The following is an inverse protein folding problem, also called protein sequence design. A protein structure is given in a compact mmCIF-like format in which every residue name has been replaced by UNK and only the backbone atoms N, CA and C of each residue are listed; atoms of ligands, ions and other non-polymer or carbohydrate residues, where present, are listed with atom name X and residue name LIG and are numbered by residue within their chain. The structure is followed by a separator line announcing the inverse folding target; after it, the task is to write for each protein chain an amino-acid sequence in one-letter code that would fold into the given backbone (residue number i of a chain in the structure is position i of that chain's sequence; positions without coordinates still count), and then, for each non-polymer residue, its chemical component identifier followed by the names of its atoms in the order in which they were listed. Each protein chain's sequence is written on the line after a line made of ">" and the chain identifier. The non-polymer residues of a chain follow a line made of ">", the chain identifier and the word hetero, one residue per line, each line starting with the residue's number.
data_IF_107026306311
#
_entry.id   IF_107026306311
#
_cell.length_a   1.000
_cell.length_b   1.000
_cell.length_c   1.000
_cell.angle_alpha   90.00
_cell.angle_beta   90.00
_cell.angle_gamma   90.00
#
_symmetry.space_group_name_H-M   'P 1'
#
loop_
_entity.id
_entity.type
_entity.pdbx_description
1 polymer ?
#
# COMPACT_ATOMS: atom_id res chain seq x y z
N UNK A 1 24.97 38.42 4.62
CA UNK A 1 24.33 36.78 5.08
C UNK A 1 23.16 36.84 6.04
N UNK A 2 22.01 36.63 5.74
CA UNK A 2 20.81 37.08 6.53
C UNK A 2 20.84 36.22 7.65
N UNK A 3 21.17 36.17 9.05
CA UNK A 3 20.65 35.41 9.67
C UNK A 3 18.91 35.33 9.61
N UNK A 4 18.38 34.00 9.49
CA UNK A 4 17.28 33.32 9.43
C UNK A 4 16.62 33.61 11.10
N UNK A 5 15.83 34.78 11.26
CA UNK A 5 15.46 35.00 12.52
C UNK A 5 14.66 33.48 13.17
N UNK A 6 15.16 32.99 14.53
CA UNK A 6 14.41 32.18 14.86
C UNK A 6 12.84 32.30 14.44
N UNK A 7 12.57 33.42 14.85
CA UNK A 7 11.12 33.56 14.59
C UNK A 7 10.43 33.01 13.11
N UNK A 8 11.43 33.56 11.72
CA UNK A 8 11.53 33.20 10.70
C UNK A 8 11.55 31.51 10.21
N UNK A 9 11.99 31.06 11.07
CA UNK A 9 12.38 29.29 10.82
C UNK A 9 11.33 28.93 11.59
N UNK A 10 10.59 29.05 12.37
CA UNK A 10 9.54 28.74 13.15
C UNK A 10 8.48 28.96 12.61
N UNK A 11 8.07 30.19 12.05
CA UNK A 11 6.99 29.93 11.15
C UNK A 11 6.90 29.41 9.93
N UNK A 12 8.19 29.49 8.79
CA UNK A 12 8.69 28.51 8.14
C UNK A 12 8.56 26.88 8.50
N UNK A 13 9.02 26.24 9.39
CA UNK A 13 8.26 25.14 10.31
C UNK A 13 6.84 24.66 10.05
N UNK A 14 6.34 25.53 10.40
CA UNK A 14 4.62 25.61 10.90
C UNK A 14 4.06 25.25 9.74
N UNK A 15 4.58 26.43 8.23
CA UNK A 15 4.00 26.13 6.97
C UNK A 15 4.64 25.18 6.54
N UNK A 16 5.19 24.51 6.98
CA UNK A 16 5.93 23.29 6.07
C UNK A 16 4.99 21.59 7.02
N UNK A 17 5.09 22.10 8.03
CA UNK A 17 3.97 21.09 8.89
C UNK A 17 2.23 21.19 8.48
N UNK A 18 2.23 22.16 8.50
CA UNK A 18 1.09 22.32 7.83
C UNK A 18 0.61 22.20 6.36
N UNK A 19 1.56 21.93 5.41
CA UNK A 19 1.49 21.82 4.50
C UNK A 19 1.73 20.12 4.32
N UNK A 20 2.11 19.69 5.30
CA UNK A 20 2.12 18.36 5.63
C UNK A 20 0.95 17.41 5.83
N UNK A 21 -0.05 18.13 7.12
CA UNK A 21 -0.66 17.80 7.22
C UNK A 21 -2.15 17.84 6.42
N UNK A 22 -2.12 18.76 5.25
CA UNK A 22 -3.04 18.84 4.28
C UNK A 22 -2.58 17.62 3.21
N UNK A 23 -1.41 17.16 3.29
CA UNK A 23 -1.18 15.93 2.06
C UNK A 23 -1.36 14.74 2.76
N UNK A 24 -1.34 14.16 3.88
CA UNK A 24 -1.60 13.15 4.74
C UNK A 24 -3.65 13.21 4.09
N UNK A 25 -3.92 14.39 4.50
CA UNK A 25 -5.61 14.46 4.65
C UNK A 25 -5.71 14.13 3.31
N UNK A 26 -5.16 14.40 2.38
CA UNK A 26 -5.29 14.28 0.90
C UNK A 26 -4.87 12.13 0.48
N UNK A 27 -4.21 11.77 1.35
CA UNK A 27 -3.91 10.33 1.24
C UNK A 27 -5.12 9.61 1.80
N UNK A 28 -5.95 9.37 0.77
CA UNK A 28 -7.35 8.12 0.69
C UNK A 28 -6.81 7.79 -0.33
N UNK A 29 -7.03 5.89 -0.06
CA UNK A 29 -7.35 5.11 -1.18
C UNK A 29 -8.54 4.31 -1.23
N UNK A 30 -9.38 4.32 -2.44
CA UNK A 30 -10.86 4.23 -2.39
C UNK A 30 -10.83 2.84 -1.93
N UNK A 31 -12.15 2.50 -1.12
CA UNK A 31 -12.05 1.40 -0.31
C UNK A 31 -12.20 -0.09 -1.78
N UNK A 32 -12.40 0.16 -3.14
CA UNK A 32 -12.58 -0.41 -3.96
C UNK A 32 -11.11 -1.05 -4.36
N UNK A 33 -9.88 -0.34 -4.26
CA UNK A 33 -8.77 -0.58 -4.28
C UNK A 33 -8.66 -1.80 -3.35
N UNK A 34 -8.94 -1.74 -2.01
CA UNK A 34 -8.21 -2.82 -1.30
C UNK A 34 -9.25 -4.26 -1.54
N UNK A 35 -10.36 -3.89 -2.18
CA UNK A 35 -10.84 -5.07 -2.65
C UNK A 35 -10.57 -5.55 -3.67
N UNK A 36 -9.86 -5.11 -4.69
CA UNK A 36 -9.69 -5.16 -5.87
C UNK A 36 -8.20 -6.24 -5.95
N UNK A 37 -7.59 -5.77 -4.71
CA UNK A 37 -6.12 -6.05 -4.14
C UNK A 37 -6.35 -7.60 -3.32
N UNK A 38 -7.30 -7.03 -2.47
CA UNK A 38 -8.30 -8.54 -1.93
C UNK A 38 -8.01 -10.01 -2.60
N UNK A 39 -9.14 -9.41 -3.34
CA UNK A 39 -9.53 -10.50 -4.86
C UNK A 39 -8.37 -10.80 -5.55
N UNK A 40 -7.47 -10.18 -5.64
CA UNK A 40 -6.11 -10.54 -6.56
C UNK A 40 -5.89 -11.66 -5.74
N UNK A 41 -5.32 -11.45 -4.43
CA UNK A 41 -5.02 -12.68 -3.06
C UNK A 41 -5.42 -13.77 -3.34
N UNK A 42 -6.69 -13.66 -3.43
CA UNK A 42 -7.41 -14.92 -3.04
C UNK A 42 -7.58 -16.11 -5.06
N UNK A 43 -7.45 -15.00 -5.96
CA UNK A 43 -6.88 -15.85 -7.24
C UNK A 43 -5.71 -16.25 -7.64
N UNK A 44 -5.27 -15.78 -6.69
CA UNK A 44 -3.79 -16.08 -6.92
C UNK A 44 -3.24 -17.37 -6.00
N UNK A 45 -4.24 -17.38 -5.21
CA UNK A 45 -3.76 -18.74 -4.51
C UNK A 45 -5.08 -19.63 -5.15
N UNK A 46 -5.48 -19.20 -5.06
CA UNK A 46 -6.68 -20.40 -6.06
C UNK A 46 -6.18 -20.89 -7.53
N UNK A 47 -5.45 -20.09 -8.53
CA UNK A 47 -4.62 -20.35 -9.51
C UNK A 47 -3.08 -21.14 -8.69
N UNK A 48 -2.99 -21.19 -7.80
CA UNK A 48 -1.67 -22.10 -7.50
C UNK A 48 -2.24 -23.28 -7.01
N UNK A 49 -3.46 -23.43 -6.30
CA UNK A 49 -3.74 -24.98 -6.26
C UNK A 49 -4.73 -25.61 -6.99
N UNK A 50 -5.02 -25.02 -8.42
CA UNK A 50 -5.88 -25.42 -9.35
C UNK A 50 -5.30 -25.54 -10.60
N UNK A 51 -4.23 -24.61 -10.79
CA UNK A 51 -3.52 -24.40 -12.32
C UNK A 51 -2.15 -24.98 -11.94
N UNK A 52 -1.42 -25.00 -13.84
CA UNK A 52 -0.67 -25.93 -13.77
C UNK A 52 0.35 -24.82 -13.14
N UNK A 53 2.08 -25.05 -12.30
CA UNK A 53 2.70 -24.14 -11.66
C UNK A 53 3.08 -22.90 -12.35
N UNK A 54 3.05 -23.07 -14.27
CA UNK A 54 3.89 -21.63 -14.79
C UNK A 54 2.42 -20.91 -14.19
N UNK A 55 1.00 -21.00 -14.62
CA UNK A 55 -0.12 -19.69 -14.61
C UNK A 55 0.21 -19.23 -13.41
N UNK A 56 0.84 -19.36 -11.98
CA UNK A 56 0.94 -18.84 -10.70
C UNK A 56 2.05 -17.98 -10.97
N UNK A 57 3.22 -18.04 -11.80
CA UNK A 57 4.36 -17.28 -12.59
C UNK A 57 3.90 -16.32 -13.24
N UNK A 58 2.73 -16.64 -13.88
CA UNK A 58 1.95 -15.54 -15.32
C UNK A 58 1.54 -14.26 -14.21
N UNK A 59 0.27 -15.02 -13.62
CA UNK A 59 -0.57 -14.39 -12.80
C UNK A 59 -0.39 -13.51 -11.94
N UNK A 60 1.06 -14.13 -10.97
CA UNK A 60 1.77 -13.08 -10.11
C UNK A 60 2.19 -11.82 -10.85
N UNK A 61 2.92 -11.81 -12.07
CA UNK A 61 3.85 -10.77 -12.78
C UNK A 61 2.33 -10.25 -13.45
N UNK A 62 0.85 -10.42 -13.75
CA UNK A 62 0.31 -9.75 -14.35
C UNK A 62 -0.27 -9.05 -12.98
N UNK A 63 -0.75 -9.94 -12.16
CA UNK A 63 -1.08 -9.36 -10.73
C UNK A 63 -0.11 -7.86 -10.36
N UNK A 64 1.04 -8.44 -10.69
CA UNK A 64 2.18 -7.05 -9.53
C UNK A 64 1.99 -5.94 -10.64
N UNK A 65 1.70 -5.97 -12.44
CA UNK A 65 1.71 -5.12 -13.30
C UNK A 65 0.59 -4.22 -13.83
N UNK A 66 -0.54 -5.24 -13.03
CA UNK A 66 -1.43 -4.46 -13.18
C UNK A 66 -2.15 -3.42 -11.81
N UNK A 67 -1.36 -4.06 -10.74
CA UNK A 67 -1.29 -2.77 -9.49
C UNK A 67 -0.64 -1.83 -9.81
N UNK A 68 0.51 -2.15 -10.22
CA UNK A 68 1.57 -1.15 -10.09
C UNK A 68 1.38 -0.02 -11.42
N UNK A 69 0.34 -0.09 -11.65
CA UNK A 69 -0.26 0.59 -13.10
C UNK A 69 -1.65 1.45 -12.50
N UNK A 70 -2.72 0.87 -11.71
CA UNK A 70 -3.38 1.08 -11.14
C UNK A 70 -3.19 2.12 -9.95
N UNK A 71 -2.13 1.69 -9.22
CA UNK A 71 -1.77 2.27 -7.98
C UNK A 71 -1.32 3.94 -7.85
N UNK A 72 -0.65 4.46 -9.26
CA UNK A 72 -0.50 5.46 -9.69
C UNK A 72 -2.11 6.16 -9.84
N UNK A 73 -2.84 5.74 -10.79
CA UNK A 73 -3.89 6.75 -11.05
C UNK A 73 -4.51 6.64 -10.32
N UNK A 74 -5.05 5.53 -9.18
CA UNK A 74 -5.86 5.49 -8.02
C UNK A 74 -5.70 6.59 -7.19
N UNK A 75 -4.26 7.08 -6.93
CA UNK A 75 -3.72 8.13 -5.85
C UNK A 75 -4.03 9.31 -6.85
N UNK A 76 -3.59 9.40 -8.26
CA UNK A 76 -3.53 10.73 -9.27
C UNK A 76 -5.13 10.85 -9.48
N UNK A 77 -5.92 10.17 -9.77
CA UNK A 77 -7.42 9.85 -10.41
C UNK A 77 -8.51 10.33 -9.18
N UNK A 78 -7.97 11.00 -7.88
CA UNK A 78 -8.71 11.52 -7.50
C UNK A 78 -8.59 13.12 -7.01
N UNK A 79 -7.64 13.28 -7.93
CA UNK A 79 -6.62 14.73 -7.73
C UNK A 79 -6.05 14.87 -9.42
N UNK A 80 -6.95 15.65 -10.30
CA UNK A 80 -6.93 16.50 -11.00
C UNK A 80 -6.41 17.51 -10.93
N UNK A 81 -4.73 17.82 -10.58
CA UNK A 81 -4.21 19.45 -10.70
C UNK A 81 -2.82 19.44 -11.29
N UNK A 82 -2.74 19.66 -13.11
CA UNK A 82 -1.68 19.99 -13.45
C UNK A 82 -0.63 20.89 -12.51
N UNK A 83 -0.55 20.96 -10.96
CA UNK A 83 0.63 21.39 -10.37
C UNK A 83 1.63 20.69 -9.73
N UNK A 84 1.40 18.84 -9.86
CA UNK A 84 2.23 18.08 -9.27
C UNK A 84 2.65 17.22 -10.42
N UNK A 85 3.10 17.66 -11.77
CA UNK A 85 4.07 17.33 -12.31
C UNK A 85 5.56 17.53 -12.01
N UNK A 86 5.54 17.48 -10.83
CA UNK A 86 6.66 16.81 -10.22
C UNK A 86 7.69 15.54 -10.37
N UNK A 87 7.95 15.15 -11.80
CA UNK A 87 8.85 14.58 -12.01
C UNK A 87 8.79 13.05 -11.05
N UNK A 88 8.62 11.97 -11.80
CA UNK A 88 8.47 11.07 -11.51
C UNK A 88 9.39 10.33 -11.45
N UNK A 89 10.76 10.83 -11.35
CA UNK A 89 12.21 10.51 -11.00
C UNK A 89 12.43 10.95 -9.13
N UNK A 90 11.47 11.54 -8.53
CA UNK A 90 11.23 11.90 -7.18
C UNK A 90 9.83 11.44 -6.25
N UNK A 91 9.38 10.23 -7.18
CA UNK A 91 8.50 9.59 -6.20
C UNK A 91 9.64 8.39 -5.13
N UNK A 92 9.74 9.45 -4.12
CA UNK A 92 11.33 8.70 -3.71
C UNK A 92 11.31 7.19 -3.46
N UNK A 93 12.93 6.65 -3.92
CA UNK A 93 13.47 5.49 -3.54
C UNK A 93 12.70 4.76 -1.96
N UNK A 94 12.56 5.89 -0.86
CA UNK A 94 11.88 4.95 0.59
C UNK A 94 10.60 4.57 0.14
N UNK A 95 9.75 5.20 -0.59
CA UNK A 95 8.06 5.00 -1.11
C UNK A 95 7.70 3.53 -1.64
N UNK A 96 8.70 3.69 -2.82
CA UNK A 96 8.96 2.10 -3.70
C UNK A 96 9.32 0.93 -2.97
N UNK A 97 10.65 1.29 -1.81
CA UNK A 97 11.09 0.15 -0.69
C UNK A 97 10.20 -0.03 0.10
N UNK A 98 8.97 0.78 0.51
CA UNK A 98 8.41 0.48 1.50
C UNK A 98 7.15 -0.87 1.13
N UNK A 99 6.81 -0.29 -0.08
CA UNK A 99 5.50 -0.89 -1.07
C UNK A 99 6.24 -2.45 -0.98
N UNK A 100 7.79 -2.50 -1.82
CA UNK A 100 8.13 -3.73 -1.82
C UNK A 100 8.41 -4.64 -0.72
N UNK A 101 8.84 -4.05 0.44
CA UNK A 101 9.04 -4.59 1.93
C UNK A 101 8.14 -4.68 2.18
N UNK A 102 6.53 -4.11 2.04
CA UNK A 102 5.34 -4.28 2.43
C UNK A 102 4.56 -5.89 1.63
N UNK A 103 5.02 -5.67 0.05
CA UNK A 103 4.78 -7.17 -0.80
C UNK A 103 5.32 -8.50 -0.19
N UNK A 104 6.66 -7.92 0.23
CA UNK A 104 7.62 -9.27 0.36
C UNK A 104 6.86 -9.54 1.55
N UNK A 105 6.86 -9.00 2.72
CA UNK A 105 6.32 -9.54 4.11
C UNK A 105 4.95 -10.03 3.74
N UNK A 106 3.88 -9.55 2.59
CA UNK A 106 2.55 -10.04 2.93
C UNK A 106 2.79 -11.50 1.82
N UNK A 107 3.61 -11.73 1.26
CA UNK A 107 3.84 -12.87 0.70
C UNK A 107 4.63 -13.90 1.31
N UNK A 108 5.71 -13.54 2.18
CA UNK A 108 6.25 -14.51 3.26
C UNK A 108 5.10 -15.06 3.72
N UNK A 109 4.07 -13.99 4.32
CA UNK A 109 3.02 -14.55 4.98
C UNK A 109 1.94 -15.33 4.82
N UNK A 110 1.78 -15.43 3.25
CA UNK A 110 1.01 -16.24 2.71
C UNK A 110 2.01 -17.53 2.04
N UNK A 111 3.29 -17.93 2.32
CA UNK A 111 3.70 -18.77 1.53
C UNK A 111 3.64 -19.77 3.45
N UNK A 112 4.07 -18.87 4.28
CA UNK A 112 4.18 -19.69 5.37
C UNK A 112 3.04 -20.39 6.11
N UNK A 113 1.63 -19.18 5.74
CA UNK A 113 0.34 -19.68 5.95
C UNK A 113 0.19 -21.02 5.28
N UNK A 114 0.45 -21.00 4.18
CA UNK A 114 0.11 -22.09 3.33
C UNK A 114 0.27 -23.74 3.52
N UNK A 115 1.85 -23.29 3.79
CA UNK A 115 2.88 -24.49 4.77
C UNK A 115 2.03 -24.89 5.78
N UNK A 116 1.82 -24.46 6.74
CA UNK A 116 1.01 -24.65 7.92
C UNK A 116 -0.28 -25.11 7.65
N UNK A 117 -0.89 -25.34 6.70
CA UNK A 117 -2.35 -25.41 6.34
C UNK A 117 -1.84 -26.57 5.25
N UNK A 118 -1.13 -26.57 4.70
CA UNK A 118 -0.69 -27.91 3.72
C UNK A 118 -0.06 -29.35 4.78
N UNK A 119 0.45 -28.47 6.38
CA UNK A 119 1.01 -29.74 7.18
C UNK A 119 -0.43 -30.11 8.34
N UNK A 120 -1.77 -29.54 8.29
CA UNK A 120 -2.49 -29.63 8.56
C UNK A 120 -3.74 -30.42 7.50
N UNK A 121 -2.97 -30.70 7.05
CA UNK A 121 -3.86 -31.73 5.77
C UNK A 121 -5.14 -31.19 4.66
N UNK A 122 -5.07 -29.95 5.13
CA UNK A 122 -5.53 -28.61 3.90
C UNK A 122 -6.19 -28.99 2.56
N UNK A 123 -6.80 -29.29 1.83
CA UNK A 123 -6.73 -29.50 0.32
C UNK A 123 -6.67 -28.57 -0.55
N UNK A 124 -6.97 -27.08 0.17
CA UNK A 124 -6.03 -25.88 -0.91
C UNK A 124 -5.07 -25.28 0.22
N UNK A 125 -4.22 -25.02 0.45
CA UNK A 125 -3.44 -24.52 1.12
C UNK A 125 -3.46 -23.11 0.80
N UNK A 126 -3.38 -23.18 -0.25
CA UNK A 126 -2.90 -21.47 -1.39
C UNK A 126 -3.88 -20.45 -1.24
N UNK A 127 -5.17 -21.27 -1.39
CA UNK A 127 -6.42 -20.59 -1.77
C UNK A 127 -6.51 -19.71 -0.44
N UNK A 128 -7.02 -20.82 0.75
CA UNK A 128 -7.09 -20.65 2.36
C UNK A 128 -5.97 -19.15 2.82
N UNK A 129 -4.38 -19.58 2.40
CA UNK A 129 -3.23 -18.58 2.98
C UNK A 129 -4.04 -17.05 2.02
N UNK A 130 -4.54 -17.71 0.65
CA UNK A 130 -4.64 -16.39 -0.10
C UNK A 130 -5.91 -15.28 0.70
N UNK A 131 -7.27 -15.83 0.82
CA UNK A 131 -8.25 -15.61 1.62
C UNK A 131 -7.40 -15.08 3.35
N UNK A 132 -7.00 -15.69 3.75
CA UNK A 132 -6.47 -14.87 5.09
C UNK A 132 -6.03 -13.84 4.68
N UNK A 133 -5.02 -13.82 4.22
CA UNK A 133 -4.20 -12.05 3.64
C UNK A 133 -4.91 -11.36 3.33
N UNK A 134 -6.21 -11.78 2.21
CA UNK A 134 -6.99 -11.02 1.82
C UNK A 134 -8.02 -10.04 3.13
N UNK A 135 -8.02 -10.97 3.98
CA UNK A 135 -8.66 -10.20 5.25
C UNK A 135 -7.68 -9.32 5.52
N UNK A 136 -6.23 -9.53 6.07
CA UNK A 136 -5.36 -8.61 6.37
C UNK A 136 -5.51 -7.77 5.73
N UNK A 137 -5.22 -7.16 4.02
CA UNK A 137 -5.27 -6.24 3.27
C UNK A 137 -6.87 -5.32 3.40
N UNK A 138 -7.91 -6.39 3.69
CA UNK A 138 -9.42 -5.53 3.86
C UNK A 138 -8.54 -4.61 5.12
N UNK A 139 -8.76 -5.15 5.87
CA UNK A 139 -8.80 -4.46 7.51
C UNK A 139 -7.55 -3.88 7.57
N UNK A 140 -6.38 -4.42 7.08
CA UNK A 140 -4.82 -3.48 7.06
C UNK A 140 -5.16 -2.18 6.50
N UNK A 141 -5.28 -2.24 5.48
CA UNK A 141 -5.45 -0.78 4.36
C UNK A 141 -6.02 0.07 4.92
N UNK A 142 -7.39 0.06 5.41
CA UNK A 142 -8.25 1.46 6.22
C UNK A 142 -7.47 1.68 7.79
N UNK A 143 -7.41 0.68 8.63
CA UNK A 143 -6.67 0.48 9.57
C UNK A 143 -5.23 1.84 9.58
N UNK A 144 -4.00 1.46 8.83
CA UNK A 144 -3.09 1.77 8.13
C UNK A 144 -3.34 3.55 8.02
N UNK A 145 -4.27 4.22 7.35
CA UNK A 145 -4.57 5.08 6.78
C UNK A 145 -5.52 5.48 7.82
N UNK A 146 -6.21 4.66 9.02
CA UNK A 146 -6.78 5.86 10.33
C UNK A 146 -5.27 6.69 10.98
N UNK A 147 -4.67 5.36 11.07
CA UNK A 147 -3.52 5.46 12.39
C UNK A 147 -3.00 6.47 11.70
N UNK A 148 -2.45 6.70 10.60
CA UNK A 148 -1.72 7.55 9.69
C UNK A 148 -2.75 9.36 10.05
N UNK A 149 -3.58 8.90 9.56
CA UNK A 149 -4.54 10.50 9.96
C UNK A 149 -4.53 10.59 11.32
N UNK A 150 -4.70 9.72 12.45
CA UNK A 150 -4.87 9.66 13.94
C UNK A 150 -3.53 10.44 14.43
N UNK A 151 -2.04 9.58 13.76
CA UNK A 151 -1.08 10.76 14.35
C UNK A 151 -0.99 12.08 13.93
N UNK A 152 -0.94 11.91 12.42
CA UNK A 152 -0.78 13.63 11.78
C UNK A 152 -1.95 14.49 12.50
N UNK A 153 -3.09 14.08 12.72
CA UNK A 153 -4.00 14.86 13.69
C UNK A 153 -3.38 15.14 15.59
N UNK A 154 -2.74 14.39 15.88
CA UNK A 154 -2.11 14.64 16.96
C UNK A 154 -0.41 15.05 17.27
N UNK A 155 -0.07 14.90 16.33
CA UNK A 155 0.96 15.86 15.42
C UNK A 155 0.89 17.25 15.65
N UNK A 156 -0.66 17.68 14.58
CA UNK A 156 -1.52 18.30 14.82
C UNK A 156 -1.64 19.68 15.58
N UNK A 157 -2.04 19.01 16.63
CA UNK A 157 -2.80 19.72 17.93
C UNK A 157 -1.67 20.20 18.92
N UNK A 158 0.04 19.91 18.30
CA UNK A 158 0.53 19.82 19.73
C UNK A 158 1.70 20.75 18.76
#
# INVERSE_FOLDING_TARGET
>A
MGEVSANEARAALVAVEQGRRSVVERIAVPAWYWWFVAAGWVALGAVADLGPAWATTVATVAFGALHSSVAPRVVHGRRGSAALSVRADVVGRPVAAAVLGGLVLLAGVTVAAAFALSADGCGHPATWAGVFVAVIVLLGGPMLLSRVRRAAQVAGAR
#
